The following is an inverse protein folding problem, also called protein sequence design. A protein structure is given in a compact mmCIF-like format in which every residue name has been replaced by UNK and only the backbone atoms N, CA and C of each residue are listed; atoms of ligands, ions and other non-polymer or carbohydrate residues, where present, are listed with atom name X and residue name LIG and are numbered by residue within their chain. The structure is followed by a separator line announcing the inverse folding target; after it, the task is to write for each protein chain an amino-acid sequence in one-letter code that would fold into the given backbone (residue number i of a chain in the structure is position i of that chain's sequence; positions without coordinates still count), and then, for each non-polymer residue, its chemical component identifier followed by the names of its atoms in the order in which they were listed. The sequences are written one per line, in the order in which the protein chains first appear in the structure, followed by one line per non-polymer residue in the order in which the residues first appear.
data_IF_992185879362
#
_entry.id   IF_992185879362
#
_cell.length_a   1.000
_cell.length_b   1.000
_cell.length_c   1.000
_cell.angle_alpha   90.00
_cell.angle_beta   90.00
_cell.angle_gamma   90.00
#
_symmetry.space_group_name_H-M   'P 1'
#
loop_
_entity.id
_entity.type
_entity.pdbx_description
1 polymer ?
#
# COMPACT_ATOMS: atom_id res chain seq x y z
N UNK A 1 59.65 -37.63 -67.87
CA UNK A 1 59.08 -36.75 -68.72
C UNK A 1 57.73 -35.71 -67.85
N UNK A 2 57.73 -34.24 -67.88
CA UNK A 2 57.99 -33.94 -67.54
C UNK A 2 56.15 -33.20 -66.51
N UNK A 3 55.87 -32.40 -65.92
CA UNK A 3 54.62 -31.60 -65.23
C UNK A 3 53.81 -32.68 -64.55
N UNK A 4 53.08 -32.19 -63.24
CA UNK A 4 53.18 -30.76 -62.81
C UNK A 4 51.22 -30.96 -61.62
N UNK A 5 51.67 -30.47 -60.51
CA UNK A 5 50.09 -29.67 -60.04
C UNK A 5 48.85 -31.01 -59.72
N UNK A 6 48.51 -30.71 -58.58
CA UNK A 6 48.57 -29.80 -57.05
C UNK A 6 47.01 -29.84 -56.16
N UNK A 7 47.41 -30.08 -55.37
CA UNK A 7 46.42 -29.65 -54.32
C UNK A 7 44.82 -31.31 -53.42
N UNK A 8 45.06 -30.94 -52.47
CA UNK A 8 44.61 -30.43 -51.47
C UNK A 8 44.18 -31.34 -49.96
N UNK A 9 44.05 -29.71 -49.27
CA UNK A 9 44.34 -30.27 -47.87
C UNK A 9 42.80 -30.69 -47.47
N UNK A 10 43.23 -31.81 -46.12
CA UNK A 10 41.96 -31.67 -45.08
C UNK A 10 42.82 -32.05 -44.07
N UNK A 11 42.69 -30.60 -43.21
CA UNK A 11 42.86 -30.76 -41.51
C UNK A 11 42.03 -30.92 -40.93
N UNK A 12 41.79 -31.94 -40.34
CA UNK A 12 40.75 -32.27 -39.21
C UNK A 12 41.39 -31.84 -37.78
N UNK A 13 40.45 -30.54 -37.48
CA UNK A 13 40.66 -29.75 -36.24
C UNK A 13 39.51 -30.28 -35.41
N UNK A 14 39.78 -31.14 -34.43
CA UNK A 14 39.81 -31.37 -33.32
C UNK A 14 38.86 -29.75 -32.57
N UNK A 15 37.23 -29.89 -32.84
CA UNK A 15 36.79 -29.42 -31.78
C UNK A 15 36.39 -29.70 -30.30
N UNK A 16 37.10 -29.35 -29.62
CA UNK A 16 36.86 -29.82 -28.18
C UNK A 16 36.06 -28.64 -27.63
N UNK A 17 34.68 -29.24 -27.66
CA UNK A 17 33.91 -28.20 -27.24
C UNK A 17 33.52 -28.46 -25.33
N UNK A 18 33.92 -27.57 -24.77
CA UNK A 18 33.49 -27.14 -23.72
C UNK A 18 32.43 -26.97 -22.89
N UNK A 19 31.75 -27.67 -22.96
CA UNK A 19 30.11 -27.46 -22.15
C UNK A 19 30.33 -26.88 -20.99
N UNK A 20 30.16 -25.37 -21.15
CA UNK A 20 29.94 -25.11 -19.92
C UNK A 20 28.72 -25.44 -19.05
N UNK A 21 28.80 -25.93 -17.98
CA UNK A 21 27.67 -25.95 -16.93
C UNK A 21 26.89 -25.01 -16.51
N UNK A 22 26.17 -23.95 -17.12
CA UNK A 22 26.37 -22.94 -16.36
C UNK A 22 24.57 -23.29 -15.67
N UNK A 23 24.50 -23.75 -14.35
CA UNK A 23 23.74 -23.84 -13.10
C UNK A 23 22.56 -23.09 -13.67
N UNK A 24 21.51 -23.88 -14.12
CA UNK A 24 20.04 -23.34 -14.21
C UNK A 24 19.70 -23.39 -12.71
N UNK A 25 19.07 -22.39 -12.24
CA UNK A 25 18.64 -21.45 -11.29
C UNK A 25 17.39 -22.08 -11.47
N UNK A 26 16.88 -23.58 -10.26
CA UNK A 26 15.42 -24.26 -10.52
C UNK A 26 14.52 -22.89 -10.53
N UNK A 27 13.66 -23.25 -11.70
CA UNK A 27 11.89 -22.52 -11.27
C UNK A 27 11.50 -22.48 -10.07
N UNK A 28 11.51 -23.98 -9.53
CA UNK A 28 11.10 -24.78 -8.52
C UNK A 28 11.45 -23.70 -7.36
N UNK A 29 12.53 -23.17 -7.24
CA UNK A 29 13.30 -22.33 -6.40
C UNK A 29 12.68 -21.26 -6.16
N UNK A 30 12.12 -20.75 -7.02
CA UNK A 30 11.77 -18.86 -6.84
C UNK A 30 10.38 -19.05 -7.42
N UNK A 31 9.73 -20.26 -7.06
CA UNK A 31 8.07 -20.47 -7.44
C UNK A 31 7.61 -20.52 -5.78
N UNK A 32 8.50 -21.60 -5.38
CA UNK A 32 8.15 -21.25 -3.74
C UNK A 32 8.85 -20.27 -2.78
N UNK A 33 9.06 -19.29 -3.36
CA UNK A 33 9.27 -18.20 -2.71
C UNK A 33 8.15 -16.67 -3.12
N UNK A 34 7.65 -17.16 -4.18
CA UNK A 34 6.77 -16.42 -4.90
C UNK A 34 5.56 -16.84 -4.53
N UNK A 35 5.36 -18.10 -3.49
CA UNK A 35 3.72 -18.57 -2.85
C UNK A 35 3.97 -19.07 -1.37
N UNK A 36 4.87 -18.20 -0.96
CA UNK A 36 4.90 -17.76 0.38
C UNK A 36 4.35 -16.63 0.25
N UNK A 37 2.94 -16.03 0.37
CA UNK A 37 2.70 -14.55 0.95
C UNK A 37 3.80 -13.90 1.74
N UNK A 38 4.46 -12.52 0.94
CA UNK A 38 5.97 -12.59 1.31
C UNK A 38 5.64 -11.33 2.96
N UNK A 39 6.05 -12.33 4.14
CA UNK A 39 5.32 -11.47 5.27
C UNK A 39 6.73 -10.48 5.26
N UNK A 40 6.45 -9.18 5.88
CA UNK A 40 7.12 -7.93 6.49
C UNK A 40 7.92 -8.45 7.25
N UNK A 41 9.04 -7.84 6.45
CA UNK A 41 10.71 -8.84 7.34
C UNK A 41 11.13 -7.96 8.85
N UNK A 42 10.49 -6.74 8.75
CA UNK A 42 11.50 -5.68 9.66
C UNK A 42 9.91 -4.75 10.60
N UNK A 43 10.63 -4.71 11.72
CA UNK A 43 9.65 -3.79 12.50
C UNK A 43 9.21 -2.66 12.45
N UNK A 44 8.04 -2.57 12.43
CA UNK A 44 7.46 -0.85 11.67
C UNK A 44 6.19 -0.30 12.90
N UNK A 45 6.12 1.02 12.89
CA UNK A 45 5.24 1.29 13.63
C UNK A 45 4.26 1.45 12.41
N UNK A 46 3.07 0.89 12.85
CA UNK A 46 1.64 0.86 11.28
C UNK A 46 0.50 1.86 12.05
N UNK A 47 0.29 2.93 11.52
CA UNK A 47 -1.84 3.33 11.80
C UNK A 47 -2.08 2.54 11.00
N UNK A 48 -3.44 2.51 11.69
CA UNK A 48 -4.50 1.86 10.37
C UNK A 48 -5.36 2.39 10.27
N UNK A 49 -5.96 3.39 9.41
CA UNK A 49 -6.81 4.40 9.37
C UNK A 49 -7.99 4.29 8.61
N UNK A 50 -9.72 3.98 8.98
CA UNK A 50 -10.48 3.23 7.81
C UNK A 50 -11.82 4.68 8.33
N UNK A 51 -11.69 5.23 7.08
CA UNK A 51 -12.85 5.75 7.08
C UNK A 51 -14.52 5.05 7.29
N UNK A 52 -15.14 5.27 8.05
CA UNK A 52 -16.10 5.14 9.05
C UNK A 52 -17.79 4.86 8.28
N UNK A 53 -17.79 5.49 6.89
CA UNK A 53 -18.73 5.95 6.07
C UNK A 53 -18.80 4.87 4.29
N UNK A 54 -17.58 4.02 4.55
CA UNK A 54 -17.29 3.23 3.23
C UNK A 54 -18.44 2.02 3.42
N UNK A 55 -18.58 1.71 2.18
CA UNK A 55 -19.03 0.70 1.39
C UNK A 55 -18.80 -0.96 2.60
N UNK A 56 -20.38 -1.55 2.81
CA UNK A 56 -20.30 -2.42 3.55
C UNK A 56 -19.17 -3.53 3.47
N UNK A 57 -18.78 -3.77 1.99
CA UNK A 57 -17.78 -4.41 1.99
C UNK A 57 -16.47 -4.59 2.42
N UNK A 58 -16.46 -2.96 2.39
CA UNK A 58 -15.19 -3.35 3.61
C UNK A 58 -15.12 -3.87 4.93
N UNK A 59 -16.35 -4.18 5.22
CA UNK A 59 -16.50 -4.85 6.53
C UNK A 59 -16.20 -6.46 6.46
N UNK A 60 -16.53 -6.78 5.06
CA UNK A 60 -15.97 -8.34 4.95
C UNK A 60 -14.45 -8.65 4.75
N UNK A 61 -13.75 -7.46 4.70
CA UNK A 61 -11.79 -7.63 4.66
C UNK A 61 -11.67 -7.49 5.66
N UNK A 62 -12.02 -6.86 6.83
CA UNK A 62 -11.41 -6.78 8.59
C UNK A 62 -10.78 -7.82 8.49
N UNK A 63 -11.25 -9.08 8.35
CA UNK A 63 -10.24 -10.44 8.83
C UNK A 63 -9.47 -10.38 8.18
N UNK A 64 -8.76 -10.62 6.77
CA UNK A 64 -7.74 -9.87 5.97
C UNK A 64 -6.55 -9.19 6.62
N UNK A 65 -7.43 -7.92 7.56
CA UNK A 65 -6.92 -6.68 7.76
C UNK A 65 -6.18 -7.17 9.08
N UNK A 66 -7.04 -7.75 9.87
CA UNK A 66 -6.71 -8.41 11.40
C UNK A 66 -5.52 -9.39 11.01
N UNK A 67 -5.70 -10.13 10.01
CA UNK A 67 -4.50 -11.28 10.04
C UNK A 67 -3.30 -11.23 9.67
N UNK A 68 -3.26 -9.76 8.67
CA UNK A 68 -2.28 -8.74 8.29
C UNK A 68 -1.52 -8.11 9.42
N UNK A 69 -2.43 -7.60 10.54
CA UNK A 69 -1.45 -7.06 11.65
C UNK A 69 -1.14 -7.72 12.32
N UNK A 70 -1.60 -9.01 12.34
CA UNK A 70 -0.76 -10.65 13.60
C UNK A 70 0.19 -10.80 12.98
N UNK A 71 0.01 -10.61 11.72
CA UNK A 71 1.41 -11.33 10.43
C UNK A 71 2.30 -10.38 10.71
N UNK A 72 2.65 -9.16 11.84
CA UNK A 72 3.83 -7.99 11.61
C UNK A 72 4.60 -8.73 12.74
N UNK A 73 6.19 -8.42 11.80
CA UNK A 73 7.09 -9.13 12.76
C UNK A 73 7.10 -8.31 14.07
N UNK A 74 7.60 -9.11 15.01
CA UNK A 74 8.28 -9.69 16.92
C UNK A 74 8.42 -7.82 17.02
N UNK A 75 8.05 -6.84 18.09
CA UNK A 75 8.54 -5.53 17.54
C UNK A 75 7.76 -4.29 16.94
N UNK A 76 6.73 -4.71 16.02
CA UNK A 76 5.73 -3.85 15.79
C UNK A 76 5.20 -3.17 16.39
N UNK A 77 4.50 -1.52 16.27
CA UNK A 77 3.45 -1.14 16.79
C UNK A 77 2.47 -0.86 16.22
N UNK A 78 1.07 -1.34 16.40
CA UNK A 78 -0.16 -0.98 15.15
C UNK A 78 -1.03 0.38 16.36
N UNK A 79 -1.29 1.48 15.90
CA UNK A 79 -2.42 1.92 16.22
C UNK A 79 -3.57 1.05 15.60
N UNK A 80 -5.13 1.58 15.97
CA UNK A 80 -6.73 1.38 15.03
C UNK A 80 -7.25 2.71 15.56
N UNK A 81 -7.60 3.37 14.25
CA UNK A 81 -8.51 4.65 14.40
C UNK A 81 -9.25 4.99 13.02
N UNK A 82 -10.28 5.51 13.31
CA UNK A 82 -11.92 5.43 12.64
C UNK A 82 -11.78 6.91 12.23
N UNK A 83 -12.02 7.25 10.62
CA UNK A 83 -12.66 8.66 10.13
C UNK A 83 -14.35 8.83 10.36
N UNK A 84 -14.53 9.35 11.56
CA UNK A 84 -16.05 9.34 11.61
C UNK A 84 -16.52 10.65 12.03
N UNK A 85 -17.22 11.43 10.94
CA UNK A 85 -18.32 12.65 10.87
C UNK A 85 -17.09 13.90 10.90
N UNK A 86 -15.80 13.91 10.55
CA UNK A 86 -15.12 15.06 10.37
C UNK A 86 -14.08 14.85 11.95
N UNK A 87 -13.93 13.67 12.28
CA UNK A 87 -13.00 13.41 13.49
C UNK A 87 -12.39 11.91 13.85
N UNK A 88 -11.33 11.92 14.04
CA UNK A 88 -10.38 10.69 14.09
C UNK A 88 -11.08 10.44 15.99
N UNK A 89 -11.31 9.15 15.55
CA UNK A 89 -12.16 8.47 16.59
C UNK A 89 -10.98 6.90 16.86
N UNK A 90 -9.91 7.44 17.87
CA UNK A 90 -8.49 6.13 17.91
C UNK A 90 -9.55 4.61 18.97
N UNK A 91 -9.29 3.89 18.46
CA UNK A 91 -10.08 2.45 19.00
C UNK A 91 -9.23 2.10 19.70
N UNK A 92 -7.40 1.94 19.25
CA UNK A 92 -6.19 1.25 19.83
C UNK A 92 -5.20 2.29 19.81
N UNK A 93 -4.61 2.91 21.23
CA UNK A 93 -3.39 3.89 20.44
C UNK A 93 -2.24 2.48 20.16
N UNK A 94 -1.20 3.22 19.70
CA UNK A 94 0.05 2.42 19.25
C UNK A 94 0.39 1.24 20.63
N UNK A 95 0.25 0.40 20.06
CA UNK A 95 0.76 -0.78 21.16
C UNK A 95 1.37 -1.87 19.98
N UNK A 96 2.13 -2.56 20.72
CA UNK A 96 3.06 -3.95 20.55
C UNK A 96 1.99 -5.08 20.53
N UNK A 97 0.98 -5.29 21.18
CA UNK A 97 0.22 -6.55 21.74
C UNK A 97 -1.05 -6.22 20.01
N UNK A 98 -0.02 -7.03 19.41
CA UNK A 98 -1.09 -7.28 17.65
C UNK A 98 -2.24 -8.02 17.71
N UNK A 99 -2.56 -8.50 19.02
CA UNK A 99 -3.88 -9.17 18.58
C UNK A 99 -4.86 -8.30 19.17
N UNK A 100 -4.28 -7.63 20.11
CA UNK A 100 -5.01 -6.64 21.02
C UNK A 100 -5.48 -5.81 19.63
N UNK A 101 -4.54 -5.14 18.83
CA UNK A 101 -4.78 -3.80 17.93
C UNK A 101 -5.90 -4.58 16.91
N UNK A 102 -5.40 -5.85 16.05
CA UNK A 102 -6.55 -6.83 15.06
C UNK A 102 -7.61 -6.59 15.75
N UNK A 103 -7.69 -6.88 17.26
CA UNK A 103 -9.31 -7.23 17.78
C UNK A 103 -10.00 -5.79 18.10
N UNK A 104 -9.46 -4.65 17.60
CA UNK A 104 -10.14 -3.77 17.94
C UNK A 104 -11.00 -2.68 17.12
N UNK A 105 -10.41 -3.78 15.58
CA UNK A 105 -11.55 -3.40 14.50
C UNK A 105 -12.78 -3.74 14.68
N UNK A 106 -13.57 -2.61 14.25
CA UNK A 106 -15.06 -2.86 13.83
C UNK A 106 -15.18 -2.83 12.40
N UNK A 107 -16.33 -3.51 11.82
CA UNK A 107 -16.97 -3.49 10.85
C UNK A 107 -17.46 -1.72 10.76
N UNK A 108 -17.04 -1.01 9.64
CA UNK A 108 -17.56 0.13 9.33
C UNK A 108 -18.81 0.55 9.76
N UNK A 109 -19.38 1.86 9.93
CA UNK A 109 -21.16 2.09 10.29
C UNK A 109 -21.41 2.21 8.69
N UNK A 110 -21.00 2.55 7.35
CA UNK A 110 -21.54 2.53 5.80
C UNK A 110 -22.57 3.19 5.91
N UNK A 111 -22.56 4.44 6.24
CA UNK A 111 -23.61 5.37 6.47
C UNK A 111 -23.36 7.21 6.01
N UNK A 112 -24.19 7.05 5.55
CA UNK A 112 -23.49 8.83 5.33
C UNK A 112 -23.59 9.80 5.99
N UNK A 113 -24.59 9.45 7.47
CA UNK A 113 -24.65 10.04 8.24
C UNK A 113 -23.17 10.01 9.26
N UNK A 114 -22.03 9.21 8.41
CA UNK A 114 -20.88 9.39 9.36
C UNK A 114 -20.02 9.93 8.25
N UNK A 115 -20.10 10.07 7.14
CA UNK A 115 -19.45 11.07 6.06
C UNK A 115 -18.38 11.80 6.62
N UNK A 116 -17.19 12.14 6.52
CA UNK A 116 -16.59 13.55 6.38
C UNK A 116 -16.59 14.11 4.98
N UNK A 117 -16.16 15.29 5.59
CA UNK A 117 -16.39 16.16 4.09
C UNK A 117 -14.66 16.29 3.67
N UNK A 118 -13.94 15.99 4.36
CA UNK A 118 -12.74 16.06 3.98
C UNK A 118 -11.86 14.92 4.84
N UNK A 119 -11.24 14.19 4.72
CA UNK A 119 -10.41 13.22 5.25
C UNK A 119 -9.38 13.49 6.24
N UNK A 120 -8.77 14.44 4.97
CA UNK A 120 -7.07 15.05 5.35
C UNK A 120 -7.13 15.80 6.66
N UNK A 121 -7.89 15.96 7.55
CA UNK A 121 -7.85 16.88 8.71
C UNK A 121 -7.61 15.89 9.01
N UNK A 122 -8.24 14.81 9.31
CA UNK A 122 -7.89 13.46 10.21
C UNK A 122 -6.75 12.69 10.11
N UNK A 123 -6.41 12.37 8.83
CA UNK A 123 -5.03 11.72 8.51
C UNK A 123 -3.63 12.74 9.17
N UNK A 124 -4.20 14.73 9.48
CA UNK A 124 -2.80 15.24 10.14
C UNK A 124 -3.00 14.84 11.30
N UNK A 125 -4.39 14.46 12.23
CA UNK A 125 -4.36 14.14 13.57
C UNK A 125 -3.50 13.04 13.58
N UNK A 126 -4.23 11.84 12.55
CA UNK A 126 -3.43 10.70 12.96
C UNK A 126 -1.86 10.80 13.15
N UNK A 127 -1.52 11.46 12.11
CA UNK A 127 -0.05 11.53 11.92
C UNK A 127 0.95 12.12 13.34
N UNK A 128 -0.10 13.38 13.64
CA UNK A 128 0.59 13.40 14.95
C UNK A 128 0.64 12.64 16.51
N UNK A 129 0.26 11.29 15.76
CA UNK A 129 0.19 10.14 16.89
C UNK A 129 1.22 9.66 16.82
N UNK A 130 2.22 9.72 15.70
CA UNK A 130 3.66 9.03 15.63
C UNK A 130 4.63 9.69 16.36
N UNK A 131 5.36 9.03 16.95
CA UNK A 131 6.88 8.91 17.63
C UNK A 131 7.11 9.62 16.94
N UNK A 132 7.89 10.88 17.06
CA UNK A 132 9.34 11.33 16.03
C UNK A 132 10.28 10.84 16.06
N UNK A 133 10.38 9.98 17.47
CA UNK A 133 12.11 9.83 17.94
C UNK A 133 12.14 8.12 18.01
N UNK A 134 10.89 8.14 17.38
CA UNK A 134 10.59 6.17 16.93
C UNK A 134 12.27 5.53 16.64
N UNK A 135 12.59 4.33 16.72
CA UNK A 135 13.28 3.57 16.54
C UNK A 135 12.88 3.15 15.26
N UNK A 136 12.05 2.95 15.17
CA UNK A 136 10.67 1.99 14.40
C UNK A 136 10.57 2.72 12.80
N UNK A 137 10.72 2.24 11.58
CA UNK A 137 9.85 2.91 10.68
C UNK A 137 8.49 3.42 10.76
N UNK A 138 8.17 4.45 10.14
CA UNK A 138 6.85 4.70 10.14
C UNK A 138 5.75 4.69 9.37
N UNK A 139 4.88 3.51 9.27
CA UNK A 139 3.80 4.18 7.92
C UNK A 139 2.27 3.85 8.56
N UNK A 140 1.33 4.55 7.88
CA UNK A 140 -0.04 4.59 7.66
C UNK A 140 -0.48 3.68 6.64
N UNK A 141 -1.46 2.97 7.18
CA UNK A 141 -2.31 2.23 6.15
C UNK A 141 -3.85 3.24 6.57
N UNK A 142 -4.24 3.97 4.76
CA UNK A 142 -5.31 4.83 4.76
C UNK A 142 -6.31 3.59 4.18
N UNK A 143 -7.58 3.63 4.33
CA UNK A 143 -8.45 3.16 3.75
C UNK A 143 -9.71 4.04 4.19
N UNK A 144 -10.02 4.98 2.57
CA UNK A 144 -10.31 6.17 2.22
C UNK A 144 -11.30 6.07 0.92
N UNK A 145 -12.21 6.78 0.97
CA UNK A 145 -12.70 7.45 -0.56
C UNK A 145 -11.88 8.29 -1.38
N UNK A 146 -11.07 9.48 -0.24
CA UNK A 146 -9.81 10.13 -0.34
C UNK A 146 -10.45 11.49 -1.20
N UNK A 147 -12.30 11.63 -1.27
CA UNK A 147 -12.55 12.57 -1.81
C UNK A 147 -12.32 13.84 -1.00
N UNK A 148 -12.23 15.11 -0.77
CA UNK A 148 -12.28 16.20 -0.15
C UNK A 148 -12.91 17.32 -1.13
N UNK A 149 -14.46 17.58 -0.73
CA UNK A 149 -15.08 18.13 -1.10
C UNK A 149 -15.19 19.45 0.14
N UNK A 150 -14.65 19.77 0.95
CA UNK A 150 -14.42 20.84 1.67
C UNK A 150 -14.58 22.20 0.90
N UNK A 151 -14.16 22.58 -0.21
CA UNK A 151 -13.55 23.82 -1.07
C UNK A 151 -15.11 23.67 -2.24
N UNK A 152 -15.82 22.49 -2.22
CA UNK A 152 -17.09 22.41 -3.85
C UNK A 152 -16.53 21.05 -4.31
N UNK A 153 -16.84 21.31 -5.81
CA UNK A 153 -17.32 19.97 -6.39
C UNK A 153 -17.51 20.79 -7.49
N UNK A 154 -16.15 21.11 -8.08
CA UNK A 154 -15.77 22.12 -9.28
C UNK A 154 -14.34 21.59 -9.59
N UNK A 155 -14.42 21.83 -11.32
CA UNK A 155 -12.89 21.21 -11.48
C UNK A 155 -12.14 22.21 -11.12
N UNK A 156 -11.96 23.29 -11.01
CA UNK A 156 -11.23 24.19 -10.43
C UNK A 156 -10.53 23.76 -8.78
N UNK A 157 -11.51 23.31 -8.11
CA UNK A 157 -11.47 23.37 -6.88
C UNK A 157 -10.72 21.41 -6.51
N UNK A 158 -11.03 20.35 -7.49
CA UNK A 158 -10.45 18.99 -7.31
C UNK A 158 -9.23 18.40 -7.35
N UNK A 159 -8.51 19.50 -7.83
CA UNK A 159 -6.76 18.94 -7.71
C UNK A 159 -5.97 19.51 -6.71
N UNK A 160 -6.08 20.28 -5.78
CA UNK A 160 -5.35 20.70 -5.01
C UNK A 160 -5.95 21.87 -3.78
N UNK A 161 -6.12 20.23 -2.75
CA UNK A 161 -6.83 20.85 -1.54
C UNK A 161 -5.54 21.00 -0.32
N UNK A 162 -6.21 21.95 0.24
CA UNK A 162 -5.54 22.53 0.89
C UNK A 162 -4.36 21.31 1.88
N UNK A 163 -5.47 21.01 2.60
CA UNK A 163 -5.59 20.34 3.74
C UNK A 163 -4.65 19.02 3.03
N UNK A 164 -4.69 18.41 1.85
CA UNK A 164 -4.00 17.37 1.14
C UNK A 164 -2.73 17.64 1.05
N UNK A 165 -2.46 18.86 0.76
CA UNK A 165 -0.94 19.40 0.64
C UNK A 165 -0.17 19.37 2.10
N UNK A 166 -0.86 19.71 3.52
CA UNK A 166 -0.75 19.57 4.43
C UNK A 166 -0.53 18.57 4.89
N UNK A 167 -1.56 17.23 4.75
CA UNK A 167 -1.30 16.08 5.21
C UNK A 167 0.06 15.67 4.31
N UNK A 168 0.15 15.47 3.17
CA UNK A 168 1.77 15.56 2.76
C UNK A 168 3.22 15.55 3.71
N UNK A 169 3.17 17.16 3.71
CA UNK A 169 3.76 17.85 4.43
C UNK A 169 4.24 17.23 5.67
N UNK A 170 3.35 17.11 6.60
CA UNK A 170 3.45 16.49 8.12
C UNK A 170 3.80 15.37 7.85
N UNK A 171 3.22 14.38 7.24
CA UNK A 171 3.72 13.20 7.09
C UNK A 171 5.39 13.11 6.02
N UNK A 172 5.65 13.66 5.54
CA UNK A 172 7.18 13.95 4.96
C UNK A 172 7.63 14.36 6.44
N UNK A 173 7.46 15.38 7.08
CA UNK A 173 8.22 16.19 8.23
C UNK A 173 7.95 14.86 9.59
N UNK A 174 7.02 14.25 9.77
CA UNK A 174 7.29 13.41 10.74
C UNK A 174 7.70 11.21 10.01
N UNK A 175 8.03 11.35 8.88
CA UNK A 175 8.85 10.27 8.14
C UNK A 175 8.11 9.17 8.07
N UNK A 176 6.73 9.27 7.53
CA UNK A 176 5.29 8.35 8.18
C UNK A 176 5.29 8.46 6.28
N UNK A 177 5.52 6.76 5.90
CA UNK A 177 5.10 6.44 5.00
C UNK A 177 3.34 6.32 4.30
N UNK A 178 2.57 7.04 3.63
CA UNK A 178 1.24 6.70 3.94
C UNK A 178 0.95 5.98 2.69
N UNK A 179 0.40 4.63 3.05
CA UNK A 179 -0.11 3.78 1.98
C UNK A 179 -1.58 3.71 1.69
N UNK A 180 -2.24 4.01 0.47
CA UNK A 180 -3.95 4.17 0.52
C UNK A 180 -4.81 2.90 -0.33
N UNK A 181 -5.53 2.48 0.34
CA UNK A 181 -7.08 2.00 -0.10
C UNK A 181 -7.80 2.46 -0.37
N UNK A 182 -8.12 2.11 -1.63
CA UNK A 182 -9.48 3.29 -2.08
C UNK A 182 -10.80 2.23 -1.86
N UNK A 183 -11.39 2.72 -1.13
CA UNK A 183 -12.72 2.07 -1.13
C UNK A 183 -14.09 3.22 -1.32
N UNK A 184 -15.04 3.10 -1.81
CA UNK A 184 -15.64 3.98 -2.38
C UNK A 184 -17.03 4.35 -0.80
N UNK A 185 -17.34 5.35 -0.39
CA UNK A 185 -18.44 5.51 0.03
C UNK A 185 -19.48 5.03 0.26
N UNK A 186 -20.41 4.35 1.18
CA UNK A 186 -21.75 3.86 1.04
C UNK A 186 -22.64 5.00 0.86
N UNK A 187 -23.28 4.98 -0.07
CA UNK A 187 -24.32 5.95 -0.58
C UNK A 187 -23.73 7.32 -0.99
N UNK A 188 -22.40 7.45 -0.93
CA UNK A 188 -21.83 8.97 -0.52
C UNK A 188 -21.69 9.38 -2.57
N UNK A 189 -21.07 10.44 -2.26
CA UNK A 189 -20.95 10.99 -4.09
C UNK A 189 -19.30 9.90 -4.64
N UNK A 190 -19.07 9.36 -3.80
CA UNK A 190 -17.71 8.76 -4.66
C UNK A 190 -18.26 7.08 -5.16
N UNK A 191 -18.92 7.14 -4.65
CA UNK A 191 -20.14 5.48 -5.36
C UNK A 191 -20.96 5.66 -6.32
N UNK A 192 -21.74 7.07 -6.53
CA UNK A 192 -22.75 7.60 -7.49
C UNK A 192 -21.92 7.95 -8.62
N UNK A 193 -21.07 8.95 -8.51
CA UNK A 193 -19.99 9.56 -9.49
C UNK A 193 -18.78 9.12 -9.37
N UNK A 194 -18.57 8.97 -11.00
CA UNK A 194 -17.03 8.48 -11.43
C UNK A 194 -15.95 9.88 -11.61
N UNK A 195 -16.61 10.83 -11.52
CA UNK A 195 -15.71 12.08 -11.27
C UNK A 195 -15.11 12.42 -10.04
N UNK A 196 -16.17 12.11 -9.48
CA UNK A 196 -16.26 12.12 -7.42
C UNK A 196 -14.43 10.66 -7.01
N UNK A 197 -15.22 9.37 -7.87
CA UNK A 197 -14.30 8.60 -7.39
C UNK A 197 -12.90 9.18 -8.15
N UNK A 198 -13.14 9.53 -8.93
CA UNK A 198 -11.25 9.54 -9.63
C UNK A 198 -10.51 10.71 -9.31
N UNK A 199 -11.02 12.06 -8.83
CA UNK A 199 -10.54 12.74 -7.81
C UNK A 199 -10.34 12.24 -6.30
N UNK A 200 -11.14 11.49 -5.40
CA UNK A 200 -10.40 10.82 -4.84
C UNK A 200 -9.73 9.89 -5.29
N UNK A 201 -9.55 8.92 -5.91
CA UNK A 201 -8.55 8.33 -6.52
C UNK A 201 -6.64 9.24 -6.93
N UNK A 202 -7.09 9.82 -7.19
CA UNK A 202 -6.10 10.66 -7.67
C UNK A 202 -5.56 11.62 -6.29
N UNK A 203 -6.56 12.00 -5.25
CA UNK A 203 -5.63 12.58 -4.33
C UNK A 203 -5.39 11.44 -3.51
N UNK A 204 -5.82 10.38 -2.98
CA UNK A 204 -5.05 9.40 -2.32
C UNK A 204 -3.45 8.48 -2.87
N UNK A 205 -3.41 8.74 -4.48
CA UNK A 205 -2.49 8.64 -5.29
C UNK A 205 -1.35 9.56 -4.66
N UNK A 206 -1.95 10.87 -4.94
CA UNK A 206 -0.63 11.96 -4.80
C UNK A 206 -0.46 11.55 -3.16
N UNK A 207 -1.28 11.84 -2.54
CA UNK A 207 -0.83 11.54 -1.18
C UNK A 207 0.41 10.80 -0.66
N UNK A 208 0.38 9.31 -1.42
CA UNK A 208 0.49 8.08 -1.22
C UNK A 208 2.57 8.44 -1.64
N UNK A 209 2.21 8.66 -3.25
CA UNK A 209 3.60 8.69 -3.93
C UNK A 209 4.10 10.13 -3.24
N UNK A 210 3.58 11.05 -2.89
CA UNK A 210 4.42 12.64 -2.20
C UNK A 210 4.94 11.82 -1.17
N UNK A 211 4.89 10.95 -0.27
CA UNK A 211 5.22 10.43 0.83
C UNK A 211 6.07 9.36 1.27
N UNK A 212 6.37 9.13 -0.07
CA UNK A 212 7.06 7.51 -0.28
C UNK A 212 6.01 6.32 0.25
N UNK A 213 4.72 5.85 0.09
CA UNK A 213 3.97 5.28 0.13
C UNK A 213 3.44 4.65 -1.14
N UNK A 214 2.49 4.10 -1.01
CA UNK A 214 1.87 3.74 -2.25
C UNK A 214 0.23 3.40 -2.55
N UNK A 215 -0.90 3.97 -3.39
CA UNK A 215 -1.86 3.55 -3.49
C UNK A 215 -2.88 2.82 -4.31
N UNK A 216 -3.07 2.04 -3.95
CA UNK A 216 -3.73 0.75 -4.39
C UNK A 216 -5.17 0.49 -4.70
N UNK A 217 -6.00 0.60 -5.88
CA UNK A 217 -7.21 0.80 -6.12
C UNK A 217 -7.42 -0.02 -7.67
N UNK A 218 -7.85 -0.62 -8.63
CA UNK A 218 -8.29 -1.42 -9.50
C UNK A 218 -9.48 -1.30 -10.56
N UNK A 219 -8.79 0.11 -11.53
CA UNK A 219 -10.28 0.53 -12.40
C UNK A 219 -11.01 1.44 -11.36
N UNK A 220 -11.74 2.11 -12.11
CA UNK A 220 -13.04 3.09 -11.48
C UNK A 220 -14.24 2.58 -11.16
N UNK A 221 -14.24 1.56 -11.15
CA UNK A 221 -15.76 0.97 -10.88
C UNK A 221 -16.26 -0.59 -9.51
N UNK A 222 -14.58 -0.70 -8.96
CA UNK A 222 -15.07 -1.93 -8.37
C UNK A 222 -13.69 -2.38 -7.12
N UNK A 223 -14.38 -2.28 -5.94
CA UNK A 223 -13.77 -2.25 -4.77
C UNK A 223 -13.10 -3.92 -4.89
N UNK A 224 -11.58 -4.10 -4.58
CA UNK A 224 -10.93 -5.28 -4.68
C UNK A 224 -10.81 -5.91 -3.34
N UNK A 225 -10.89 -7.10 -3.46
CA UNK A 225 -10.60 -8.00 -2.03
C UNK A 225 -8.78 -7.46 -1.68
N UNK A 226 -9.39 -7.26 -0.02
CA UNK A 226 -8.17 -6.71 0.57
C UNK A 226 -6.97 -7.51 0.46
N UNK A 227 -7.06 -8.64 -0.08
CA UNK A 227 -5.82 -10.07 0.66
C UNK A 227 -4.99 -9.35 -1.16
N UNK A 228 -4.88 -8.73 -2.14
CA UNK A 228 -3.95 -8.59 -3.16
C UNK A 228 -3.70 -7.23 -3.04
N UNK A 229 -4.43 -6.03 -1.95
CA UNK A 229 -3.33 -5.48 -1.70
C UNK A 229 -2.42 -5.22 -0.29
N UNK A 230 -3.09 -5.70 0.32
CA UNK A 230 -1.99 -6.60 1.36
C UNK A 230 -0.67 -7.21 0.73
N UNK A 231 -0.50 -7.95 -0.15
CA UNK A 231 0.27 -9.01 -0.84
C UNK A 231 1.00 -7.79 -1.36
N UNK A 232 0.46 -7.21 -1.96
CA UNK A 232 1.74 -5.31 -2.75
C UNK A 232 1.91 -4.48 -1.32
N UNK A 233 1.25 -4.51 -0.75
CA UNK A 233 1.70 -3.67 0.59
C UNK A 233 3.16 -4.54 1.48
N UNK A 234 2.83 -5.85 1.59
CA UNK A 234 4.22 -6.42 1.90
C UNK A 234 5.83 -5.88 1.13
N UNK A 235 5.10 -6.56 -0.31
CA UNK A 235 6.05 -6.48 -0.80
C UNK A 235 6.60 -5.17 -1.54
N UNK A 236 6.05 -3.51 -1.26
CA UNK A 236 6.27 -2.31 -1.14
C UNK A 236 6.65 -1.69 0.40
N UNK A 237 6.51 -2.10 1.58
CA UNK A 237 7.07 -2.55 2.87
C UNK A 237 8.47 -3.10 2.98
N UNK A 238 8.87 -4.50 2.23
CA UNK A 238 10.19 -4.90 2.14
C UNK A 238 11.20 -4.39 0.70
N UNK A 239 10.50 -3.69 -0.07
CA UNK A 239 11.33 -3.09 -1.31
C UNK A 239 11.66 -1.77 -0.53
N UNK A 240 11.44 -1.35 0.41
CA UNK A 240 11.53 0.55 0.69
C UNK A 240 12.77 0.16 2.02
N UNK A 241 12.53 -0.88 2.10
CA UNK A 241 13.66 -1.94 3.72
C UNK A 241 14.77 -1.99 3.16
N UNK A 242 14.74 -2.65 2.03
CA UNK A 242 16.04 -3.23 0.99
C UNK A 242 17.13 -2.04 0.29
N UNK A 243 16.16 -0.51 0.20
CA UNK A 243 16.29 0.70 -0.01
C UNK A 243 17.33 1.78 0.66
N UNK A 244 17.16 1.26 2.12
CA UNK A 244 17.75 2.10 3.34
C UNK A 244 18.57 1.84 3.65
N UNK A 245 18.87 0.70 3.23
CA UNK A 245 20.61 -0.01 3.90
C UNK A 245 21.35 -0.07 2.26
#
# INVERSE_FOLDING_TARGET
MSRTRSILAVLMAVIFAAVLIVPTRTKAASDNRRNAKAAVEEPLNLAVIIQDDLESRVGNELGVTKDFIRSLPAGSRVMVAYITTGSLQVRQQFTSDLDKAANSLRIPRASESASAFNPYIEVIEALRRFDENGKNRNAMLLISDGLDTSRGFDATSAGNTLDLKRAIKEANRRNVAVYSFYAPSEEGLTSRNRTAAGYGQSSLNRLSDETGGKAFFQGTTGFVTFDGYFDRLRETLNEQYAKAY
#
